data_IF_830113760952
#
_entry.id   IF_830113760952
#
_cell.length_a   1.000
_cell.length_b   1.000
_cell.length_c   1.000
_cell.angle_alpha   90.00
_cell.angle_beta   90.00
_cell.angle_gamma   90.00
#
_symmetry.space_group_name_H-M   'P 1'
#
loop_
_entity.id
_entity.type
_entity.pdbx_description
1 polymer ?
#
# COMPACT_ATOMS: atom_id res chain seq x y z
N UNK A 1 -12.31 32.43 4.91
CA UNK A 1 -11.79 31.30 3.93
C UNK A 1 -13.51 30.62 4.22
N UNK A 2 -13.63 30.12 3.28
CA UNK A 2 -15.31 29.30 3.41
C UNK A 2 -14.65 28.02 4.10
N UNK A 3 -16.36 27.39 5.38
CA UNK A 3 -16.15 26.73 6.13
C UNK A 3 -16.28 25.24 5.37
N UNK A 4 -16.63 25.27 4.46
CA UNK A 4 -16.86 24.29 3.81
C UNK A 4 -15.61 23.71 2.97
N UNK A 5 -14.77 24.48 2.60
CA UNK A 5 -13.47 23.92 1.82
C UNK A 5 -12.86 24.00 3.04
N UNK A 6 -13.01 24.74 4.26
CA UNK A 6 -11.67 24.22 4.83
C UNK A 6 -12.22 22.91 5.87
N UNK A 7 -13.26 22.04 5.54
CA UNK A 7 -13.46 21.09 5.97
C UNK A 7 -12.90 20.01 5.13
N UNK A 8 -12.92 20.33 4.13
CA UNK A 8 -12.44 19.10 3.06
C UNK A 8 -10.62 18.89 3.65
N UNK A 9 -10.37 20.63 3.57
CA UNK A 9 -8.91 20.70 3.83
C UNK A 9 -8.28 19.70 4.95
N UNK A 10 -9.41 19.42 6.18
CA UNK A 10 -8.54 19.48 7.49
C UNK A 10 -9.19 17.49 7.22
N UNK A 11 -10.03 17.51 6.44
CA UNK A 11 -10.54 16.17 5.92
C UNK A 11 -9.24 15.46 5.35
N UNK A 12 -8.40 16.05 4.50
CA UNK A 12 -6.83 15.85 3.36
C UNK A 12 -6.18 15.49 4.50
N UNK A 13 -5.78 16.57 5.88
CA UNK A 13 -4.65 17.03 6.47
C UNK A 13 -5.10 15.75 7.78
N UNK A 14 -6.10 15.23 8.02
CA UNK A 14 -6.38 13.84 8.91
C UNK A 14 -6.37 12.24 8.49
N UNK A 15 -6.39 12.45 6.69
CA UNK A 15 -5.58 11.35 5.84
C UNK A 15 -4.06 10.96 5.50
N UNK A 16 -3.61 12.13 5.56
CA UNK A 16 -1.99 12.17 5.63
C UNK A 16 -1.24 12.05 7.36
N UNK A 17 -2.04 12.30 8.03
CA UNK A 17 -1.65 12.79 9.68
C UNK A 17 -1.44 11.48 10.24
N UNK A 18 -0.53 11.23 11.06
CA UNK A 18 -0.39 10.47 12.17
C UNK A 18 -1.61 10.05 13.00
N UNK A 19 -1.88 8.98 13.65
CA UNK A 19 -2.57 8.22 14.70
C UNK A 19 -2.58 9.57 15.94
N UNK A 20 -1.61 9.78 16.58
CA UNK A 20 -1.09 10.96 17.32
C UNK A 20 -1.75 12.14 17.44
N UNK A 21 -1.77 12.72 15.80
CA UNK A 21 -1.65 13.51 15.50
C UNK A 21 -3.85 13.86 15.11
N UNK A 22 -3.91 13.24 14.86
CA UNK A 22 -5.63 13.24 14.23
C UNK A 22 -6.58 13.55 15.65
N UNK A 23 -6.26 13.87 16.69
CA UNK A 23 -6.66 14.13 17.69
C UNK A 23 -6.87 15.90 17.79
N UNK A 24 -6.25 16.08 17.01
CA UNK A 24 -5.84 17.64 17.13
C UNK A 24 -6.42 18.53 15.88
N UNK A 25 -6.30 17.67 14.92
CA UNK A 25 -7.40 17.16 14.14
C UNK A 25 -9.15 17.42 13.99
N UNK A 26 -9.28 16.01 14.76
CA UNK A 26 -10.52 15.95 15.32
C UNK A 26 -11.42 17.04 15.92
N UNK A 27 -10.74 17.61 16.84
CA UNK A 27 -11.07 18.59 17.63
C UNK A 27 -11.30 20.16 16.44
N UNK A 28 -10.52 20.50 15.90
CA UNK A 28 -10.58 21.76 14.90
C UNK A 28 -12.14 21.03 14.38
N UNK A 29 -12.23 20.10 13.40
CA UNK A 29 -13.60 19.61 12.72
C UNK A 29 -14.56 19.54 13.63
N UNK A 30 -14.40 19.13 14.75
CA UNK A 30 -15.91 19.59 15.85
C UNK A 30 -15.85 21.34 16.13
N UNK A 31 -15.04 21.80 16.33
CA UNK A 31 -15.30 22.78 16.52
C UNK A 31 -15.40 23.84 15.12
N UNK A 32 -15.31 23.56 14.42
CA UNK A 32 -15.77 23.86 12.79
C UNK A 32 -17.31 23.48 12.49
N UNK A 33 -17.74 22.42 12.84
CA UNK A 33 -18.85 21.96 12.67
C UNK A 33 -20.20 22.63 13.31
N UNK A 34 -19.63 22.82 14.66
CA UNK A 34 -20.23 23.81 15.62
C UNK A 34 -20.39 25.04 15.39
N UNK A 35 -20.12 25.43 14.63
CA UNK A 35 -19.72 27.03 14.33
C UNK A 35 -20.75 27.68 12.80
N UNK A 36 -21.23 25.92 12.14
CA UNK A 36 -21.66 26.03 10.97
C UNK A 36 -23.17 26.70 10.73
N UNK A 37 -23.47 26.99 10.25
CA UNK A 37 -25.13 27.37 9.69
C UNK A 37 -26.01 26.65 9.20
N UNK A 38 -26.92 26.51 8.85
CA UNK A 38 -27.69 25.67 8.27
C UNK A 38 -27.60 25.71 7.19
N UNK A 39 -26.92 26.73 6.39
CA UNK A 39 -26.83 26.98 5.07
C UNK A 39 -25.60 25.85 4.45
N UNK A 40 -24.37 26.25 5.39
CA UNK A 40 -23.04 25.71 5.12
C UNK A 40 -23.10 24.20 5.22
N UNK A 41 -24.13 23.79 6.30
CA UNK A 41 -24.13 22.85 6.66
C UNK A 41 -24.67 21.67 5.86
N UNK A 42 -25.63 22.39 4.83
CA UNK A 42 -26.54 21.76 3.74
C UNK A 42 -25.55 21.50 2.40
N UNK A 43 -24.63 22.61 2.35
CA UNK A 43 -23.34 22.39 1.21
C UNK A 43 -22.62 22.00 1.49
N UNK A 44 -22.24 21.53 2.67
CA UNK A 44 -21.20 20.22 3.15
C UNK A 44 -21.87 18.99 3.02
N UNK A 45 -22.87 19.15 3.52
CA UNK A 45 -23.40 17.53 3.54
C UNK A 45 -23.36 17.39 1.59
N UNK A 46 -24.11 18.19 1.11
CA UNK A 46 -24.11 17.62 -0.93
C UNK A 46 -22.52 17.72 -1.29
N UNK A 47 -21.64 18.37 -0.64
CA UNK A 47 -20.36 17.85 -1.02
C UNK A 47 -19.55 16.64 -0.27
N UNK A 48 -20.24 16.06 0.58
CA UNK A 48 -19.80 15.18 1.51
C UNK A 48 -20.63 13.54 0.73
N UNK A 49 -21.53 14.12 0.34
CA UNK A 49 -22.53 13.28 -0.42
C UNK A 49 -22.32 12.64 -2.05
N UNK A 50 -21.26 13.61 -2.69
CA UNK A 50 -20.60 13.71 -3.83
C UNK A 50 -19.77 13.04 -3.75
N UNK A 51 -17.91 13.32 -2.61
CA UNK A 51 -17.38 12.36 -2.43
C UNK A 51 -17.47 11.44 -1.70
N UNK A 52 -18.72 10.67 -1.05
CA UNK A 52 -19.17 9.58 -1.31
C UNK A 52 -19.32 8.75 -2.62
N UNK A 53 -19.86 9.40 -3.45
CA UNK A 53 -20.69 9.02 -4.56
C UNK A 53 -19.00 8.68 -5.63
N UNK A 54 -18.33 9.61 -5.26
CA UNK A 54 -16.79 9.79 -5.98
C UNK A 54 -15.91 8.40 -5.33
N UNK A 55 -16.39 8.01 -4.31
CA UNK A 55 -15.23 6.11 -3.65
C UNK A 55 -16.02 5.53 -4.09
N UNK A 56 -17.41 5.69 -4.50
CA UNK A 56 -18.69 4.11 -4.88
C UNK A 56 -17.85 4.28 -6.25
N UNK A 57 -17.41 5.65 -6.98
CA UNK A 57 -16.71 4.88 -8.67
C UNK A 57 -15.28 4.11 -8.06
N UNK A 58 -14.72 4.64 -7.20
CA UNK A 58 -13.39 4.45 -7.25
C UNK A 58 -13.59 2.77 -6.89
N UNK A 59 -14.40 2.64 -5.59
CA UNK A 59 -14.48 1.31 -5.52
C UNK A 59 -15.09 0.53 -6.04
N UNK A 60 -15.86 0.78 -7.21
CA UNK A 60 -16.20 -0.16 -8.56
C UNK A 60 -15.42 -0.13 -9.49
N UNK A 61 -14.57 0.49 -9.37
CA UNK A 61 -13.07 0.70 -10.64
C UNK A 61 -12.58 -0.75 -9.89
N UNK A 62 -12.27 -0.25 -8.30
CA UNK A 62 -11.25 -1.52 -7.76
C UNK A 62 -12.06 -3.21 -7.82
N UNK A 63 -13.31 -2.91 -7.52
CA UNK A 63 -13.97 -3.81 -8.01
C UNK A 63 -14.08 -4.61 -9.29
N UNK A 64 -13.73 -3.69 -9.84
CA UNK A 64 -13.62 -4.53 -11.89
C UNK A 64 -11.89 -4.80 -12.07
N UNK A 65 -10.79 -3.89 -11.44
CA UNK A 65 -9.91 -5.23 -11.21
C UNK A 65 -9.48 -6.02 -10.14
N UNK A 66 -10.81 -6.68 -8.88
CA UNK A 66 -10.69 -7.69 -8.82
C UNK A 66 -11.64 -8.86 -9.84
N UNK A 67 -12.64 -8.47 -10.38
CA UNK A 67 -13.46 -8.73 -11.34
C UNK A 67 -12.45 -9.14 -12.51
N UNK A 68 -11.75 -8.30 -12.71
CA UNK A 68 -10.06 -8.95 -13.39
C UNK A 68 -9.55 -10.30 -13.43
N UNK A 69 -8.81 -9.98 -11.92
CA UNK A 69 -8.09 -11.22 -11.31
C UNK A 69 -8.96 -12.61 -11.63
N UNK A 70 -10.33 -12.43 -11.11
CA UNK A 70 -11.18 -13.41 -10.84
C UNK A 70 -11.23 -14.05 -12.51
N UNK A 71 -11.42 -13.53 -13.49
CA UNK A 71 -11.62 -13.77 -14.77
C UNK A 71 -10.05 -14.08 -15.14
N UNK A 72 -9.02 -13.62 -15.20
CA UNK A 72 -8.19 -14.15 -14.94
C UNK A 72 -7.28 -15.32 -14.70
N UNK A 73 -7.98 -15.49 -13.32
CA UNK A 73 -7.74 -16.47 -12.58
C UNK A 73 -8.11 -18.50 -13.57
N UNK A 74 -8.32 -18.45 -13.94
CA UNK A 74 -8.41 -19.45 -15.13
C UNK A 74 -7.15 -19.03 -16.11
N UNK A 75 -6.75 -18.24 -16.56
CA UNK A 75 -5.88 -18.08 -17.91
C UNK A 75 -4.81 -17.72 -16.63
N UNK A 76 -4.55 -17.33 -15.44
CA UNK A 76 -2.68 -17.19 -14.76
C UNK A 76 -1.97 -18.63 -14.62
N UNK A 77 -2.45 -19.80 -15.00
CA UNK A 77 -1.72 -20.91 -14.68
C UNK A 77 -0.70 -20.97 -16.14
N UNK A 78 -1.42 -20.46 -17.48
CA UNK A 78 -1.03 -20.48 -18.68
C UNK A 78 -0.58 -19.16 -18.98
N UNK A 79 -0.56 -17.95 -18.22
CA UNK A 79 -0.08 -17.14 -18.14
C UNK A 79 1.24 -17.50 -17.90
N UNK A 80 2.75 -17.21 -18.68
CA UNK A 80 3.94 -17.63 -17.86
C UNK A 80 3.73 -16.22 -16.49
N UNK A 81 4.16 -17.75 -15.20
CA UNK A 81 4.31 -16.55 -14.16
C UNK A 81 5.28 -15.77 -13.72
N UNK A 82 6.55 -16.74 -14.72
CA UNK A 82 7.63 -15.87 -14.73
C UNK A 82 7.62 -14.63 -15.98
N UNK A 83 7.26 -14.77 -16.49
CA UNK A 83 6.73 -13.69 -17.50
C UNK A 83 6.40 -12.28 -17.00
N UNK A 84 4.34 -12.83 -16.36
CA UNK A 84 4.24 -11.63 -15.09
C UNK A 84 4.91 -10.95 -14.15
N UNK A 85 5.76 -11.87 -13.54
CA UNK A 85 6.59 -11.10 -12.64
C UNK A 85 7.59 -10.49 -12.94
N UNK A 86 7.90 -11.09 -14.31
CA UNK A 86 9.16 -10.12 -14.94
C UNK A 86 8.50 -8.83 -15.30
N UNK A 87 7.45 -8.61 -16.11
CA UNK A 87 6.94 -7.31 -16.52
C UNK A 87 6.63 -6.79 -14.93
N UNK A 88 5.75 -7.47 -13.63
CA UNK A 88 5.26 -6.70 -12.62
C UNK A 88 5.94 -6.13 -11.30
N UNK A 89 7.54 -7.26 -11.49
CA UNK A 89 8.29 -6.58 -10.68
C UNK A 89 9.63 -5.87 -11.25
N UNK A 90 9.75 -5.50 -12.77
CA UNK A 90 10.07 -4.59 -13.37
C UNK A 90 11.80 -4.28 -13.09
N UNK A 91 12.24 -5.13 -11.75
CA UNK A 91 13.48 -4.80 -11.67
C UNK A 91 14.57 -6.19 -11.20
N UNK A 92 15.67 -6.29 -11.63
CA UNK A 92 16.79 -7.56 -12.36
C UNK A 92 16.57 -8.44 -10.82
N UNK A 93 15.95 -8.04 -10.14
CA UNK A 93 16.30 -9.17 -8.93
C UNK A 93 15.02 -9.24 -8.27
N UNK A 94 14.40 -10.71 -7.80
CA UNK A 94 13.11 -10.79 -6.77
C UNK A 94 13.87 -11.51 -6.17
N UNK A 95 12.75 -11.13 -4.57
CA UNK A 95 13.52 -11.61 -2.68
C UNK A 95 12.56 -12.41 -1.97
N UNK A 96 12.43 -13.37 -2.38
CA UNK A 96 11.40 -13.91 -1.64
C UNK A 96 11.54 -14.60 -0.35
N UNK A 97 10.78 -14.16 0.71
CA UNK A 97 10.68 -14.36 1.93
C UNK A 97 10.05 -15.62 2.02
N UNK A 98 10.29 -17.02 2.82
CA UNK A 98 9.76 -17.94 3.44
C UNK A 98 9.70 -18.35 4.41
N UNK A 99 8.88 -18.88 5.26
CA UNK A 99 8.83 -19.35 6.89
C UNK A 99 9.26 -20.63 6.37
N UNK A 100 10.26 -20.89 8.01
CA UNK A 100 11.13 -22.05 7.75
C UNK A 100 10.88 -23.13 7.16
N UNK A 101 9.14 -23.87 6.91
CA UNK A 101 8.61 -25.16 5.96
C UNK A 101 9.02 -24.53 4.93
N UNK A 102 9.29 -23.71 4.03
CA UNK A 102 9.33 -22.64 2.66
C UNK A 102 7.99 -22.46 2.22
N UNK A 103 7.34 -22.29 2.94
CA UNK A 103 6.04 -21.17 2.42
C UNK A 103 6.40 -20.07 2.08
N UNK A 104 5.97 -19.51 0.48
CA UNK A 104 6.53 -17.76 0.52
C UNK A 104 5.16 -17.43 1.37
N UNK A 105 5.97 -16.03 1.91
CA UNK A 105 5.42 -15.17 3.14
C UNK A 105 4.98 -13.89 2.06
N UNK A 106 6.59 -13.08 1.53
CA UNK A 106 6.06 -12.18 0.70
C UNK A 106 7.69 -12.59 -0.12
N UNK A 107 7.26 -10.98 -0.79
CA UNK A 107 8.08 -10.82 -2.11
C UNK A 107 8.52 -9.25 -2.14
N UNK A 108 10.13 -9.30 -2.27
CA UNK A 108 10.07 -7.49 -2.82
C UNK A 108 11.26 -8.02 -4.01
N UNK A 109 11.70 -6.58 -4.77
CA UNK A 109 12.52 -6.31 -5.76
C UNK A 109 12.83 -5.60 -6.15
N UNK A 110 14.28 -5.26 -6.66
CA UNK A 110 15.07 -4.67 -6.48
C UNK A 110 16.22 -5.08 -7.62
N UNK A 111 16.87 -4.01 -7.71
CA UNK A 111 18.28 -3.96 -9.43
C UNK A 111 19.07 -4.23 -8.26
N UNK A 112 19.66 -3.76 -7.47
CA UNK A 112 20.56 -4.46 -6.38
C UNK A 112 20.48 -4.53 -4.98
N UNK A 113 21.08 -5.79 -4.91
CA UNK A 113 20.23 -6.97 -3.94
C UNK A 113 21.46 -7.22 -3.08
N UNK A 114 22.10 -7.21 -2.28
CA UNK A 114 23.31 -7.89 -1.42
C UNK A 114 22.92 -8.07 -0.17
N UNK A 115 23.45 -9.25 0.43
CA UNK A 115 23.13 -9.53 1.86
C UNK A 115 24.50 -9.94 2.47
N UNK A 116 24.56 -9.84 4.16
CA UNK A 116 25.36 -9.46 5.51
C UNK A 116 24.68 -10.07 6.24
N UNK A 117 25.86 -10.85 7.05
CA UNK A 117 24.99 -11.44 8.89
C UNK A 117 26.43 -10.92 9.79
N UNK A 118 25.38 -9.89 10.30
CA UNK A 118 25.80 -9.12 11.33
C UNK A 118 26.40 -9.78 12.41
N UNK A 119 27.70 -9.35 12.74
CA UNK A 119 28.52 -10.33 13.49
C UNK A 119 27.91 -10.27 15.05
N UNK A 120 27.16 -9.48 15.83
CA UNK A 120 26.30 -9.23 16.71
C UNK A 120 25.13 -10.25 16.85
N UNK A 121 24.59 -10.16 16.07
CA UNK A 121 22.94 -11.18 15.88
C UNK A 121 23.47 -12.09 15.15
N UNK A 122 23.92 -13.28 15.43
CA UNK A 122 24.26 -14.54 14.66
C UNK A 122 22.65 -15.20 14.09
N UNK A 123 21.75 -14.71 14.59
CA UNK A 123 20.29 -15.49 14.55
C UNK A 123 19.57 -14.44 13.06
N UNK A 124 20.43 -13.51 12.52
CA UNK A 124 19.87 -12.43 11.89
C UNK A 124 20.12 -12.42 10.16
N UNK A 125 19.78 -12.44 9.48
CA UNK A 125 20.10 -11.87 8.23
C UNK A 125 20.15 -10.64 8.00
N UNK A 126 20.30 -9.71 7.57
CA UNK A 126 20.88 -8.42 6.85
C UNK A 126 20.87 -8.47 5.46
N UNK A 127 19.58 -7.90 4.54
CA UNK A 127 19.17 -8.02 3.30
C UNK A 127 19.14 -6.87 2.89
N UNK A 128 19.85 -6.39 1.55
CA UNK A 128 19.97 -5.16 1.50
C UNK A 128 19.08 -4.70 0.00
N UNK A 129 18.21 -3.93 -0.14
CA UNK A 129 17.54 -3.92 -1.55
C UNK A 129 17.02 -2.49 -2.10
N UNK A 130 18.08 -1.83 -2.58
CA UNK A 130 18.02 -0.57 -3.51
C UNK A 130 18.56 0.51 -2.44
N UNK A 131 19.25 0.13 -1.46
CA UNK A 131 19.96 0.84 -0.39
C UNK A 131 18.92 0.84 0.59
N UNK A 132 17.73 -0.02 0.69
CA UNK A 132 16.21 -0.05 1.99
C UNK A 132 17.18 -1.23 2.63
N UNK A 133 17.00 -1.41 4.59
CA UNK A 133 17.55 -2.51 5.03
C UNK A 133 16.34 -3.19 5.36
N UNK A 134 16.28 -4.77 4.85
CA UNK A 134 15.41 -5.91 5.29
C UNK A 134 16.21 -6.62 6.39
N UNK A 135 15.23 -6.64 7.59
CA UNK A 135 15.84 -7.86 8.53
C UNK A 135 15.57 -8.97 8.43
N UNK A 136 16.06 -9.76 8.60
CA UNK A 136 15.24 -11.05 8.75
C UNK A 136 15.66 -12.45 9.74
N UNK A 137 14.53 -12.31 10.43
CA UNK A 137 14.99 -13.04 11.74
C UNK A 137 13.98 -14.39 11.88
N UNK A 138 14.64 -15.96 11.59
CA UNK A 138 13.82 -16.95 11.52
C UNK A 138 12.47 -17.25 10.58
N UNK A 139 13.70 -16.99 9.17
CA UNK A 139 12.85 -17.14 8.02
C UNK A 139 14.02 -17.27 7.24
N UNK A 140 13.37 -18.17 5.88
CA UNK A 140 14.55 -18.37 4.63
C UNK A 140 13.92 -17.47 4.02
N UNK A 141 15.44 -16.95 2.82
CA UNK A 141 15.35 -16.32 1.87
C UNK A 141 15.58 -16.86 0.80
N UNK A 142 14.80 -16.71 -0.49
CA UNK A 142 15.58 -16.67 -2.42
C UNK A 142 15.68 -15.92 -3.01
N UNK A 143 16.93 -15.17 -3.94
CA UNK A 143 16.80 -14.72 -4.66
C UNK A 143 17.23 -15.18 -5.50
N UNK A 144 16.29 -14.31 -6.32
CA UNK A 144 16.11 -15.05 -7.76
C UNK A 144 16.52 -13.74 -8.82
N UNK A 145 17.21 -13.82 -9.95
CA UNK A 145 17.29 -13.23 -11.37
C UNK A 145 16.31 -13.76 -12.24
N UNK A 146 16.01 -11.94 -12.33
CA UNK A 146 14.27 -12.30 -13.21
C UNK A 146 14.80 -12.25 -14.80
N UNK A 147 16.23 -12.23 -15.08
CA UNK A 147 16.47 -12.74 -16.15
C UNK A 147 16.16 -14.31 -16.65
N UNK A 148 16.28 -15.07 -15.54
CA UNK A 148 16.14 -16.43 -15.18
C UNK A 148 14.60 -17.13 -15.29
N UNK A 149 13.88 -16.17 -15.15
CA UNK A 149 12.21 -16.13 -15.37
C UNK A 149 11.75 -16.02 -16.93
N UNK A 150 11.31 -17.24 -17.61
CA UNK A 150 10.75 -16.92 -18.97
C UNK A 150 9.72 -16.82 -19.31
#
# INVERSE_FOLDING_TARGET
MDKVTRFFELKELWKQSSDSDRHVIDQQISELLDNMTKEETEQLTAGVQKDFNNIHWEIKDIKEQLTIRERLEPVLPYLSVSNLAKNYFGKSRVVVIKSQLGQPITAYSGNEVYWSVPKKLPKMTKLMIDGKALYIHRANYQIIDTSLLN
#
